data_IF_160117889648
#
_entry.id   IF_160117889648
#
_cell.length_a   1.000
_cell.length_b   1.000
_cell.length_c   1.000
_cell.angle_alpha   90.00
_cell.angle_beta   90.00
_cell.angle_gamma   90.00
#
_symmetry.space_group_name_H-M   'P 1'
#
loop_
_entity.id
_entity.type
_entity.pdbx_description
1 polymer ?
#
# COMPACT_ATOMS: atom_id res chain seq x y z
N UNK A 1 -5.63 3.34 -0.40
CA UNK A 1 -5.71 3.13 0.73
C UNK A 1 -5.07 1.55 0.80
N UNK A 2 -4.08 0.98 1.92
CA UNK A 2 -3.77 0.09 2.12
C UNK A 2 -4.44 -0.49 3.00
N UNK A 3 -5.68 -1.53 2.72
CA UNK A 3 -6.23 -2.13 4.17
C UNK A 3 -5.69 -3.53 4.52
N UNK A 4 -4.85 -4.19 5.15
CA UNK A 4 -4.90 -5.45 5.12
C UNK A 4 -6.04 -5.49 5.97
N UNK A 5 -7.60 -6.59 5.16
CA UNK A 5 -8.56 -6.68 5.89
C UNK A 5 -8.37 -8.69 6.25
N UNK A 6 -7.69 -8.66 7.63
CA UNK A 6 -8.32 -10.00 8.01
C UNK A 6 -9.67 -9.91 8.85
N UNK A 7 -10.35 -10.94 7.85
CA UNK A 7 -11.81 -11.28 8.53
C UNK A 7 -11.74 -12.68 8.49
N UNK A 8 -11.66 -12.64 10.53
CA UNK A 8 -12.23 -13.68 10.74
C UNK A 8 -13.87 -13.10 10.70
N UNK A 9 -14.76 -14.53 10.50
CA UNK A 9 -16.21 -14.39 10.42
C UNK A 9 -16.94 -13.29 11.36
N UNK A 10 -16.49 -13.10 12.61
CA UNK A 10 -17.44 -12.06 13.43
C UNK A 10 -16.59 -10.61 13.82
N UNK A 11 -15.02 -10.56 13.57
CA UNK A 11 -13.68 -9.88 13.77
C UNK A 11 -13.22 -9.03 12.73
N UNK A 12 -13.14 -7.44 12.53
CA UNK A 12 -12.32 -6.71 11.10
C UNK A 12 -11.59 -6.45 12.21
N UNK A 13 -9.90 -7.08 11.94
CA UNK A 13 -9.09 -6.01 12.35
C UNK A 13 -8.78 -4.68 11.53
N UNK A 14 -8.09 -4.08 11.75
CA UNK A 14 -7.72 -2.91 11.01
C UNK A 14 -6.36 -1.76 11.77
N UNK A 15 -5.72 -0.96 10.75
CA UNK A 15 -4.49 -0.11 11.31
C UNK A 15 -4.89 1.91 10.76
N UNK A 16 -4.45 2.49 11.50
CA UNK A 16 -4.44 3.45 11.27
C UNK A 16 -3.25 4.07 10.65
N UNK A 17 -2.44 2.95 10.48
CA UNK A 17 -0.86 3.85 10.06
C UNK A 17 -1.03 3.71 8.66
N UNK A 18 -2.10 3.50 7.67
CA UNK A 18 -1.89 3.30 6.35
C UNK A 18 -2.71 4.51 5.62
N UNK A 19 -4.12 3.89 5.16
CA UNK A 19 -4.66 5.27 5.06
C UNK A 19 -4.67 5.97 5.34
N UNK A 20 -5.42 6.03 7.44
CA UNK A 20 -5.76 7.39 8.35
C UNK A 20 -4.24 8.19 8.36
N UNK A 21 -3.05 7.93 7.85
CA UNK A 21 -1.83 8.78 8.29
C UNK A 21 -1.99 8.80 9.92
N UNK A 22 -2.08 8.04 10.81
CA UNK A 22 -2.19 8.18 11.86
C UNK A 22 -1.47 6.57 12.41
N UNK A 23 -1.38 7.00 13.64
CA UNK A 23 -0.84 5.35 14.69
C UNK A 23 -1.93 4.57 15.43
N UNK A 24 -1.72 2.95 15.49
CA UNK A 24 -2.83 2.57 16.20
C UNK A 24 -3.05 1.27 14.99
N UNK A 25 -4.03 0.64 15.92
CA UNK A 25 -4.77 -0.36 15.34
C UNK A 25 -6.00 -0.47 15.88
N UNK A 26 -7.54 -1.28 15.53
CA UNK A 26 -8.61 -1.53 15.86
C UNK A 26 -9.03 -2.79 15.80
N UNK A 27 -10.07 -3.41 15.77
CA UNK A 27 -10.60 -4.45 16.16
C UNK A 27 -12.21 -3.96 16.61
N UNK A 28 -13.18 -4.24 15.25
CA UNK A 28 -14.43 -4.10 15.07
C UNK A 28 -15.08 -5.48 15.10
N UNK A 29 -16.00 -5.84 16.05
CA UNK A 29 -16.56 -6.84 16.19
C UNK A 29 -18.32 -6.58 17.19
N UNK A 30 -18.70 -7.45 17.57
CA UNK A 30 -19.99 -7.33 18.06
C UNK A 30 -19.58 -7.14 19.81
N UNK A 31 -20.58 -6.45 20.42
CA UNK A 31 -20.13 -5.65 21.88
C UNK A 31 -19.83 -6.66 22.91
N UNK A 32 -20.14 -7.44 22.51
CA UNK A 32 -19.86 -8.79 23.72
C UNK A 32 -18.67 -9.28 23.54
N UNK A 33 -18.19 -9.25 22.28
CA UNK A 33 -16.45 -9.59 21.74
C UNK A 33 -15.73 -8.86 22.50
N UNK A 34 -16.23 -7.46 21.72
CA UNK A 34 -15.36 -6.39 22.87
C UNK A 34 -14.86 -5.86 23.99
N UNK A 35 -16.18 -6.31 24.50
CA UNK A 35 -15.95 -6.34 25.99
C UNK A 35 -15.23 -7.60 27.02
N UNK A 36 -15.38 -8.65 26.21
CA UNK A 36 -14.46 -9.94 26.80
C UNK A 36 -12.95 -9.53 26.18
N UNK A 37 -12.89 -8.62 25.54
CA UNK A 37 -11.04 -8.90 24.59
C UNK A 37 -10.45 -7.71 25.54
N UNK A 38 -11.12 -6.85 25.80
CA UNK A 38 -11.10 -5.85 26.94
C UNK A 38 -10.70 -6.79 27.75
N UNK A 39 -11.16 -7.75 28.51
CA UNK A 39 -11.12 -8.30 30.31
C UNK A 39 -9.47 -9.11 29.69
N UNK A 40 -9.11 -9.72 28.19
CA UNK A 40 -8.53 -10.98 27.94
C UNK A 40 -7.28 -10.35 27.55
N UNK A 41 -7.00 -9.33 26.82
CA UNK A 41 -6.43 -8.62 26.08
C UNK A 41 -4.89 -8.27 26.66
N UNK A 42 -3.66 -8.79 27.43
CA UNK A 42 -2.66 -7.95 27.64
C UNK A 42 -2.19 -6.87 26.98
N UNK A 43 -2.02 -6.82 25.49
CA UNK A 43 -1.53 -5.64 24.86
C UNK A 43 -2.41 -4.79 25.09
N UNK A 44 -3.92 -4.71 25.20
CA UNK A 44 -4.91 -3.24 26.00
C UNK A 44 -4.67 -3.22 26.88
N UNK A 45 -4.59 -3.98 28.00
CA UNK A 45 -4.97 -3.72 29.54
C UNK A 45 -3.36 -3.41 29.88
N UNK A 46 -2.11 -3.74 29.45
CA UNK A 46 -0.96 -3.25 29.95
C UNK A 46 -0.35 -2.01 28.34
N UNK A 47 -1.16 -1.37 27.79
CA UNK A 47 -0.79 -0.09 27.60
C UNK A 47 -1.49 1.15 27.47
N UNK A 48 -0.96 2.07 27.33
CA UNK A 48 -1.04 3.52 27.28
C UNK A 48 -2.53 3.79 26.26
N UNK A 49 -3.40 4.25 26.30
CA UNK A 49 -4.35 4.57 25.21
C UNK A 49 -3.73 5.57 24.48
N UNK A 50 -4.30 5.54 22.52
CA UNK A 50 -4.22 6.48 22.21
C UNK A 50 -3.92 7.76 22.32
N UNK A 51 -3.09 8.96 21.64
CA UNK A 51 -2.99 10.14 22.21
C UNK A 51 -4.38 10.68 21.46
N UNK A 52 -4.47 11.87 22.30
CA UNK A 52 -6.35 12.47 21.77
C UNK A 52 -5.95 12.98 20.07
N UNK A 53 -5.35 13.45 20.20
CA UNK A 53 -4.76 13.75 18.42
C UNK A 53 -4.95 12.76 17.35
N UNK A 54 -4.28 11.67 17.67
CA UNK A 54 -4.40 10.30 16.53
C UNK A 54 -6.53 10.16 16.53
N UNK A 55 -6.36 10.22 17.94
CA UNK A 55 -8.29 9.40 17.69
C UNK A 55 -8.94 11.01 16.90
N UNK A 56 -8.76 11.94 17.55
CA UNK A 56 -8.93 13.03 16.52
C UNK A 56 -9.62 13.13 15.16
N UNK A 57 -7.93 12.57 14.48
CA UNK A 57 -8.07 12.41 13.22
C UNK A 57 -8.35 11.42 12.44
N UNK A 58 -8.80 10.26 13.25
CA UNK A 58 -9.30 8.88 12.65
C UNK A 58 -10.81 9.35 12.79
N UNK A 59 -11.26 9.81 13.67
CA UNK A 59 -12.54 10.17 14.07
C UNK A 59 -13.06 11.24 12.90
N UNK A 60 -12.01 12.46 12.59
CA UNK A 60 -12.19 13.08 11.27
C UNK A 60 -12.33 12.29 9.80
N UNK A 61 -11.15 11.41 9.81
CA UNK A 61 -11.54 11.41 8.41
C UNK A 61 -12.11 9.84 8.16
N UNK A 62 -12.96 9.36 9.21
CA UNK A 62 -13.99 8.43 9.12
C UNK A 62 -15.10 9.19 8.87
N UNK A 63 -15.37 10.83 9.22
CA UNK A 63 -16.69 11.12 9.23
C UNK A 63 -16.37 12.29 7.70
N UNK A 64 -15.63 12.25 7.26
CA UNK A 64 -15.44 12.39 6.07
C UNK A 64 -15.09 11.17 4.57
N UNK A 65 -15.04 9.92 5.05
CA UNK A 65 -15.05 8.96 4.11
C UNK A 65 -16.86 8.39 3.82
N UNK A 66 -17.40 8.52 5.17
CA UNK A 66 -18.86 7.97 5.19
C UNK A 66 -19.93 9.20 4.21
N UNK A 67 -19.35 10.24 4.19
CA UNK A 67 -19.93 11.36 3.25
C UNK A 67 -19.25 11.39 2.13
N UNK A 68 -18.41 11.03 1.45
CA UNK A 68 -17.86 11.21 -0.06
C UNK A 68 -16.86 9.97 0.22
N UNK A 69 -16.71 9.41 -1.62
CA UNK A 69 -16.11 8.01 -1.48
C UNK A 69 -15.50 8.52 -2.76
N UNK A 70 -15.26 9.92 -3.16
CA UNK A 70 -14.08 10.23 -4.31
C UNK A 70 -12.92 10.00 -4.25
N UNK A 71 -12.28 9.87 -3.34
CA UNK A 71 -10.71 9.39 -3.16
C UNK A 71 -10.89 8.22 -3.34
N UNK A 72 -11.68 7.11 -3.25
CA UNK A 72 -11.74 5.44 -3.21
C UNK A 72 -11.75 5.58 -4.94
N UNK A 73 -12.71 6.20 -5.61
CA UNK A 73 -13.12 5.82 -6.50
C UNK A 73 -11.90 6.87 -7.51
N UNK A 74 -11.19 7.69 -7.13
CA UNK A 74 -10.22 8.39 -7.45
C UNK A 74 -8.56 7.20 -8.16
N UNK A 75 -8.96 6.65 -6.47
CA UNK A 75 -7.99 5.11 -6.12
C UNK A 75 -7.89 4.08 -7.15
N UNK A 76 -9.34 4.04 -7.24
CA UNK A 76 -9.62 3.11 -7.95
C UNK A 76 -9.13 3.19 -9.53
N UNK A 77 -9.12 4.24 -10.37
CA UNK A 77 -9.25 4.88 -11.53
C UNK A 77 -7.79 4.74 -11.56
N UNK A 78 -7.02 5.53 -11.16
CA UNK A 78 -5.45 5.57 -11.07
C UNK A 78 -5.10 3.75 -10.99
N UNK A 79 -5.04 3.02 -10.08
CA UNK A 79 -4.88 1.48 -10.26
C UNK A 79 -5.23 1.19 -11.73
N UNK A 80 -6.02 1.62 -11.56
CA UNK A 80 -6.55 0.53 -14.00
C UNK A 80 -5.79 1.40 -14.58
N UNK A 81 -5.77 2.97 -14.65
CA UNK A 81 -4.80 3.44 -15.26
C UNK A 81 -3.35 2.90 -15.25
N UNK A 82 -3.00 2.80 -14.05
CA UNK A 82 -1.66 1.71 -13.90
C UNK A 82 -0.93 0.67 -14.48
N UNK A 83 -2.24 0.18 -14.20
CA UNK A 83 -2.35 -1.79 -15.11
C UNK A 83 -2.29 -1.41 -16.73
N UNK A 84 -2.97 -0.30 -16.74
CA UNK A 84 -3.04 -0.40 -18.38
C UNK A 84 -1.67 -0.02 -18.93
N UNK A 85 -1.19 1.12 -18.05
CA UNK A 85 0.24 1.62 -18.98
C UNK A 85 1.38 0.88 -18.95
N UNK A 86 0.87 0.06 -17.81
CA UNK A 86 2.44 -1.59 -17.04
C UNK A 86 2.34 -2.78 -18.08
N UNK A 87 0.60 -3.01 -18.59
CA UNK A 87 0.55 -3.53 -19.52
C UNK A 87 1.21 -3.36 -21.03
N UNK A 88 0.79 -2.22 -21.64
CA UNK A 88 1.03 -1.61 -22.94
C UNK A 88 2.54 -1.27 -23.11
N UNK A 89 3.45 -1.28 -22.26
CA UNK A 89 4.89 -1.60 -21.75
C UNK A 89 5.80 -2.54 -21.39
N UNK A 90 4.34 -3.61 -21.38
CA UNK A 90 5.74 -5.08 -21.33
C UNK A 90 6.29 -4.69 -19.56
N UNK A 91 5.82 -3.79 -18.67
CA UNK A 91 6.18 -4.16 -17.57
C UNK A 91 5.97 -5.75 -16.57
N UNK A 92 7.18 -6.28 -16.01
CA UNK A 92 6.83 -7.73 -15.48
C UNK A 92 5.92 -7.27 -14.24
N UNK A 93 4.83 -7.40 -14.41
CA UNK A 93 3.78 -6.73 -13.11
C UNK A 93 3.25 -8.50 -12.90
N UNK A 94 3.80 -8.24 -11.46
CA UNK A 94 2.47 -9.66 -10.75
C UNK A 94 1.23 -8.73 -10.68
N UNK A 95 0.52 -10.03 -10.69
CA UNK A 95 -1.10 -10.30 -10.38
C UNK A 95 -1.22 -9.34 -8.78
N UNK A 96 -2.34 -8.34 -8.90
CA UNK A 96 -2.48 -7.85 -8.04
C UNK A 96 -3.94 -7.05 -7.90
N UNK A 97 -5.17 -7.42 -7.08
CA UNK A 97 -6.12 -7.14 -7.09
C UNK A 97 -6.20 -5.31 -5.48
N UNK A 98 -5.10 -4.96 -5.48
CA UNK A 98 -5.06 -4.11 -4.89
C UNK A 98 -4.10 -2.42 -5.28
N UNK A 99 -3.81 -1.95 -4.23
CA UNK A 99 -3.18 -0.66 -5.09
C UNK A 99 -1.62 -1.00 -4.67
N UNK A 100 -0.98 -1.76 -4.51
CA UNK A 100 0.20 -2.55 -4.50
C UNK A 100 0.67 -3.05 -5.60
N UNK A 101 1.24 -2.89 -6.42
CA UNK A 101 2.03 -3.65 -7.62
C UNK A 101 3.33 -4.49 -7.69
N UNK A 102 3.41 -5.34 -7.32
CA UNK A 102 4.80 -6.16 -7.20
C UNK A 102 5.23 -5.72 -9.08
N UNK A 103 6.18 -5.55 -8.94
CA UNK A 103 7.31 -5.38 -10.33
C UNK A 103 8.37 -6.35 -10.28
N UNK A 104 8.55 -7.34 -11.25
CA UNK A 104 9.59 -8.62 -10.76
C UNK A 104 10.65 -7.91 -11.11
N UNK A 105 11.78 -8.40 -10.75
CA UNK A 105 13.43 -8.50 -10.74
C UNK A 105 14.28 -9.65 -10.82
N UNK A 106 13.99 -10.18 -9.84
CA UNK A 106 13.93 -11.90 -9.77
C UNK A 106 15.60 -11.78 -8.79
N UNK A 107 16.52 -10.55 -9.13
CA UNK A 107 18.00 -10.54 -8.32
C UNK A 107 17.92 -9.36 -7.27
N UNK A 108 18.15 -9.85 -6.21
CA UNK A 108 18.55 -8.72 -4.62
C UNK A 108 19.12 -7.25 -5.51
N UNK A 109 20.68 -7.54 -5.66
CA UNK A 109 21.40 -6.26 -6.60
C UNK A 109 20.77 -5.86 -7.41
N UNK A 110 20.00 -6.70 -8.16
CA UNK A 110 19.46 -5.73 -9.29
C UNK A 110 18.02 -4.99 -9.16
N UNK A 111 17.42 -5.23 -7.79
CA UNK A 111 16.21 -4.58 -7.61
C UNK A 111 17.02 -3.38 -7.21
N UNK A 112 17.77 -3.12 -6.35
CA UNK A 112 18.48 -2.78 -5.27
C UNK A 112 19.08 -1.41 -6.14
N UNK A 113 19.82 -1.44 -7.40
CA UNK A 113 20.20 -0.70 -8.27
C UNK A 113 19.20 0.05 -9.02
N UNK A 114 18.31 -0.84 -9.40
CA UNK A 114 17.04 -0.25 -10.44
C UNK A 114 16.48 0.84 -9.44
N UNK A 115 15.99 0.70 -8.41
CA UNK A 115 15.34 0.89 -6.98
C UNK A 115 16.41 2.68 -7.13
N UNK A 116 17.73 2.54 -6.92
CA UNK A 116 19.01 3.51 -7.00
C UNK A 116 18.93 4.71 -7.80
N UNK A 117 18.90 3.72 -9.21
CA UNK A 117 18.79 4.60 -10.73
C UNK A 117 17.50 5.92 -10.53
N UNK A 118 15.95 4.63 -10.51
CA UNK A 118 14.76 5.70 -10.73
C UNK A 118 14.90 6.33 -9.38
N UNK A 119 15.18 6.40 -7.94
CA UNK A 119 15.73 7.60 -7.61
C UNK A 119 16.69 8.83 -8.53
N UNK A 120 17.70 8.69 -8.14
CA UNK A 120 18.88 9.04 -9.02
C UNK A 120 18.77 9.86 -10.35
N UNK A 121 18.24 9.06 -11.35
CA UNK A 121 18.10 9.20 -12.78
C UNK A 121 16.63 10.02 -13.15
N UNK A 122 15.87 9.43 -12.43
CA UNK A 122 14.29 9.68 -12.79
C UNK A 122 13.76 10.43 -11.15
N UNK A 123 14.24 10.44 -10.52
CA UNK A 123 13.44 11.20 -9.44
C UNK A 123 12.13 10.94 -8.67
N UNK A 124 12.17 9.43 -8.53
CA UNK A 124 10.88 8.73 -8.30
C UNK A 124 11.22 7.51 -7.12
N UNK A 125 10.67 7.36 -6.29
CA UNK A 125 11.06 6.33 -5.30
C UNK A 125 9.69 4.85 -4.98
N UNK A 126 10.82 3.92 -5.33
CA UNK A 126 9.90 2.64 -5.42
C UNK A 126 11.10 2.00 -4.51
N UNK A 127 9.93 1.50 -3.55
CA UNK A 127 10.54 0.06 -2.40
C UNK A 127 11.33 -1.06 -3.22
N UNK A 128 12.25 -1.35 -2.74
CA UNK A 128 13.07 -2.66 -3.16
C UNK A 128 12.70 -3.72 -2.25
N UNK A 129 12.01 -5.18 -2.94
CA UNK A 129 11.39 -6.26 -1.77
C UNK A 129 12.74 -6.91 -2.34
N UNK A 130 13.17 -8.02 -1.13
CA UNK A 130 14.50 -8.33 -1.23
C UNK A 130 14.13 -9.49 -0.10
N UNK A 131 15.21 -10.74 -0.19
CA UNK A 131 15.59 -11.70 1.25
C UNK A 131 15.49 -10.73 2.08
N UNK A 132 15.59 -10.96 3.22
CA UNK A 132 15.02 -12.38 3.60
C UNK A 132 12.81 -11.62 3.75
N UNK A 133 12.83 -10.93 3.11
CA UNK A 133 11.04 -10.78 3.50
C UNK A 133 10.72 -11.26 1.67
N UNK A 134 11.38 -11.75 0.90
CA UNK A 134 11.14 -12.49 0.29
C UNK A 134 11.98 -13.65 -0.06
N UNK A 135 11.84 -14.58 -1.26
CA UNK A 135 12.50 -15.94 -1.27
C UNK A 135 13.65 -15.28 -1.70
N UNK A 136 15.11 -15.99 -1.91
CA UNK A 136 15.68 -15.70 -2.61
C UNK A 136 15.74 -15.79 -4.13
N UNK A 137 15.73 -14.99 -5.38
CA UNK A 137 15.96 -15.13 -6.39
C UNK A 137 14.30 -14.52 -7.22
N UNK A 138 13.28 -14.27 -5.73
CA UNK A 138 11.90 -13.65 -6.24
C UNK A 138 12.11 -11.98 -5.50
N UNK A 139 13.36 -11.10 -6.20
CA UNK A 139 13.22 -9.93 -5.62
C UNK A 139 12.47 -9.12 -6.95
N UNK A 140 11.68 -8.06 -6.27
CA UNK A 140 10.81 -7.19 -6.91
C UNK A 140 10.40 -5.68 -6.07
N UNK A 141 10.48 -4.90 -6.95
CA UNK A 141 10.31 -3.71 -6.53
C UNK A 141 8.71 -3.17 -6.16
N UNK A 142 7.65 -2.77 -5.18
CA UNK A 142 7.04 -2.59 -4.60
C UNK A 142 6.36 -1.18 -4.75
N UNK A 143 5.43 -1.05 -6.08
CA UNK A 143 5.25 0.14 -6.69
C UNK A 143 3.45 0.27 -6.07
N UNK A 144 3.46 1.48 -5.13
CA UNK A 144 2.25 1.55 -4.69
C UNK A 144 1.33 2.72 -4.77
N UNK A 145 -0.16 2.71 -5.63
CA UNK A 145 -0.55 3.74 -6.33
C UNK A 145 -1.57 4.23 -5.13
N UNK A 146 -1.86 5.75 -5.10
CA UNK A 146 -2.83 6.66 -4.15
C UNK A 146 -3.55 7.53 -5.29
N UNK A 147 -4.40 8.23 -4.58
CA UNK A 147 -5.10 8.54 -4.93
C UNK A 147 -4.91 10.51 -5.37
N UNK A 148 -4.02 9.93 -5.02
CA UNK A 148 -2.95 11.99 -4.89
C UNK A 148 -2.43 11.74 -6.24
N UNK A 149 -1.63 10.72 -6.79
CA UNK A 149 -0.92 10.89 -7.88
C UNK A 149 -1.92 11.08 -9.30
N UNK A 150 -1.23 12.35 -9.93
CA UNK A 150 -1.70 12.31 -11.62
C UNK A 150 -1.98 11.39 -12.32
N UNK A 151 -2.59 11.43 -13.19
CA UNK A 151 -2.17 10.37 -14.62
C UNK A 151 -0.63 10.74 -15.11
N UNK A 152 -0.36 12.00 -15.38
CA UNK A 152 1.16 12.50 -15.61
C UNK A 152 2.14 11.38 -14.38
N UNK A 153 2.04 11.72 -13.21
CA UNK A 153 2.89 10.61 -12.29
C UNK A 153 2.66 9.20 -12.75
N UNK A 154 1.84 8.58 -12.78
CA UNK A 154 1.49 7.36 -13.53
C UNK A 154 2.56 6.63 -14.34
N UNK A 155 2.03 7.61 -15.41
CA UNK A 155 2.73 7.41 -17.21
C UNK A 155 3.96 7.60 -16.47
N UNK A 156 4.44 8.83 -15.98
CA UNK A 156 6.12 8.70 -16.16
C UNK A 156 7.09 7.59 -15.36
N UNK A 157 6.11 7.21 -14.12
CA UNK A 157 6.01 6.41 -13.13
C UNK A 157 6.48 4.81 -14.46
N UNK A 158 5.54 4.41 -14.94
CA UNK A 158 5.35 3.13 -15.75
C UNK A 158 6.93 3.78 -16.71
N UNK A 159 6.88 4.29 -17.63
CA UNK A 159 8.01 4.55 -18.25
C UNK A 159 8.97 4.74 -17.71
N UNK A 160 9.64 5.45 -16.74
CA UNK A 160 10.66 5.35 -15.61
C UNK A 160 11.20 3.78 -15.81
N UNK A 161 10.22 3.16 -15.50
CA UNK A 161 10.50 1.71 -15.13
C UNK A 161 10.35 0.83 -15.97
N UNK A 162 10.16 0.96 -17.32
CA UNK A 162 10.45 0.51 -18.25
C UNK A 162 11.64 0.64 -19.16
N UNK A 163 12.13 1.77 -19.17
CA UNK A 163 14.10 2.51 -19.33
C UNK A 163 14.61 1.73 -18.34
N UNK A 164 14.41 1.87 -17.09
CA UNK A 164 15.48 1.29 -15.97
C UNK A 164 15.90 -0.17 -16.03
N UNK A 165 14.45 -0.92 -16.28
CA UNK A 165 15.06 -2.70 -16.55
C UNK A 165 15.11 -2.51 -18.18
N UNK A 166 15.27 -1.75 -19.00
CA UNK A 166 15.68 -1.68 -20.16
C UNK A 166 14.34 -3.16 -21.26
N UNK A 167 13.54 -2.74 -20.81
CA UNK A 167 12.39 -3.27 -21.74
C UNK A 167 11.97 -2.45 -22.79
N UNK A 168 13.24 -2.98 -23.75
CA UNK A 168 12.86 -2.54 -25.05
C UNK A 168 12.00 -1.97 -25.85
N UNK A 169 11.81 -0.53 -25.94
CA UNK A 169 10.57 0.00 -27.42
C UNK A 169 11.15 -0.65 -28.10
N UNK A 170 10.45 -2.01 -28.66
CA UNK A 170 10.13 -2.37 -29.81
C UNK A 170 9.37 -1.83 -31.11
#
# INVERSE_FOLDING_TARGET
LIFFHLTFKDYILGTFSKSFGASGGFIAASKAAVDELRQQSSPYMFSASLPPAVVATVRHILGVLRKDDCRVKQLWENIDYFRSCASDLGLPVMASDSAIFPVRVSRDEKALDCARRLVAEKGIFVLPVIYPVVPQNKARMRVSINAGHSREDISRLAESLAEILALGRG
#
